data_IF_401814664252
#
_entry.id   IF_401814664252
#
_cell.length_a   1.000
_cell.length_b   1.000
_cell.length_c   1.000
_cell.angle_alpha   90.00
_cell.angle_beta   90.00
_cell.angle_gamma   90.00
#
_symmetry.space_group_name_H-M   'P 1'
#
loop_
_entity.id
_entity.type
_entity.pdbx_description
1 polymer ?
#
# COMPACT_ATOMS: atom_id res chain seq x y z
N UNK A 1 5.02 54.83 44.86
CA UNK A 1 3.83 53.69 45.88
C UNK A 1 2.88 55.31 45.92
N UNK A 2 1.99 55.01 45.28
CA UNK A 2 1.10 56.06 45.49
C UNK A 2 -0.04 55.92 47.01
N UNK A 3 -0.14 56.88 48.17
CA UNK A 3 -0.55 56.85 49.11
C UNK A 3 -2.24 56.53 49.12
N UNK A 4 -3.21 55.33 48.72
CA UNK A 4 -4.05 55.27 49.10
C UNK A 4 -5.20 56.74 49.94
N UNK A 5 -5.54 57.14 49.66
CA UNK A 5 -6.47 58.52 50.34
C UNK A 5 -7.28 57.58 51.35
N UNK A 6 -6.81 58.31 52.93
CA UNK A 6 -7.30 57.84 53.94
C UNK A 6 -8.93 57.39 54.04
N UNK A 7 -9.76 58.18 52.94
CA UNK A 7 -10.72 58.32 52.76
C UNK A 7 -11.83 56.58 51.86
N UNK A 8 -10.63 56.11 51.28
CA UNK A 8 -10.98 55.04 50.48
C UNK A 8 -10.73 53.90 51.40
N UNK A 9 -9.85 53.66 52.46
CA UNK A 9 -9.68 53.03 53.32
C UNK A 9 -10.54 52.87 54.67
N UNK A 10 -11.31 54.06 54.90
CA UNK A 10 -12.38 54.15 55.58
C UNK A 10 -13.90 53.69 55.09
N UNK A 11 -13.98 53.62 54.19
CA UNK A 11 -14.96 53.08 52.93
C UNK A 11 -15.05 51.94 52.97
N UNK A 12 -13.75 51.06 52.86
CA UNK A 12 -13.82 49.61 52.58
C UNK A 12 -13.70 49.16 53.73
N UNK A 13 -13.96 49.67 55.01
CA UNK A 13 -13.47 49.14 56.15
C UNK A 13 -15.31 49.08 57.09
N UNK A 14 -15.99 50.27 56.53
CA UNK A 14 -17.41 50.27 56.50
C UNK A 14 -18.47 49.38 56.66
N UNK A 15 -19.43 49.16 57.08
CA UNK A 15 -19.86 47.89 56.86
C UNK A 15 -21.45 48.00 55.91
N UNK A 16 -21.07 49.13 55.86
CA UNK A 16 -22.30 49.80 54.64
C UNK A 16 -21.33 49.99 52.96
N UNK A 17 -20.14 50.41 53.00
CA UNK A 17 -19.08 50.15 51.94
C UNK A 17 -18.74 49.09 51.76
N UNK A 18 -18.55 48.11 52.32
CA UNK A 18 -18.59 46.77 52.57
C UNK A 18 -19.61 45.90 51.45
N UNK A 19 -20.87 46.12 52.16
CA UNK A 19 -22.08 45.42 51.64
C UNK A 19 -22.45 46.32 50.61
N UNK A 20 -21.99 47.61 49.77
CA UNK A 20 -21.99 47.62 49.07
C UNK A 20 -21.26 47.36 47.72
N UNK A 21 -19.77 47.22 47.92
CA UNK A 21 -19.03 46.48 47.17
C UNK A 21 -19.39 45.41 46.74
N UNK A 22 -19.59 44.54 47.58
CA UNK A 22 -20.09 43.02 47.87
C UNK A 22 -20.72 42.96 47.00
N UNK A 23 -22.57 43.67 46.89
CA UNK A 23 -23.23 43.44 45.78
C UNK A 23 -22.91 43.97 44.43
N UNK A 24 -21.80 44.97 44.45
CA UNK A 24 -21.33 45.45 42.93
C UNK A 24 -20.28 44.67 42.40
N UNK A 25 -19.68 43.88 43.37
CA UNK A 25 -18.58 42.88 42.56
C UNK A 25 -19.52 41.38 42.25
N UNK A 26 -19.99 40.75 43.22
CA UNK A 26 -20.76 39.86 42.99
C UNK A 26 -21.31 39.46 41.84
N UNK A 27 -22.32 40.54 40.94
CA UNK A 27 -23.32 40.62 40.03
C UNK A 27 -22.16 39.91 38.26
N UNK A 28 -20.87 41.06 38.48
CA UNK A 28 -19.74 41.38 37.38
C UNK A 28 -19.36 40.27 37.84
N UNK A 29 -18.91 39.35 38.32
CA UNK A 29 -17.81 38.05 38.88
C UNK A 29 -18.58 36.88 38.52
N UNK A 30 -20.30 36.66 38.58
CA UNK A 30 -20.59 35.95 38.10
C UNK A 30 -20.71 36.04 36.44
N UNK A 31 -21.29 36.90 36.32
CA UNK A 31 -21.24 37.23 34.85
C UNK A 31 -19.69 36.86 34.29
N UNK A 32 -18.64 37.26 34.81
CA UNK A 32 -17.43 36.88 33.91
C UNK A 32 -17.09 35.37 33.99
N UNK A 33 -18.09 35.11 35.54
CA UNK A 33 -17.33 33.39 35.27
C UNK A 33 -18.55 32.93 34.57
N UNK A 34 -19.41 33.02 33.86
CA UNK A 34 -20.70 32.55 33.35
C UNK A 34 -19.74 32.19 31.55
N UNK A 35 -19.75 33.64 31.29
CA UNK A 35 -19.04 34.14 30.34
C UNK A 35 -17.56 32.88 29.98
N UNK A 36 -16.85 33.18 30.56
CA UNK A 36 -15.36 32.36 30.88
C UNK A 36 -15.87 30.56 30.56
N UNK A 37 -17.05 30.67 31.44
CA UNK A 37 -16.90 28.87 31.21
C UNK A 37 -18.40 28.48 29.57
N UNK A 38 -18.56 29.55 29.47
CA UNK A 38 -19.06 29.56 27.79
C UNK A 38 -17.87 29.56 27.03
N UNK A 39 -17.18 30.61 27.12
CA UNK A 39 -15.67 30.06 26.46
C UNK A 39 -15.31 28.93 26.43
N UNK A 40 -15.08 28.56 27.34
CA UNK A 40 -14.65 27.06 27.54
C UNK A 40 -15.18 26.04 27.20
N UNK A 41 -16.56 25.95 27.12
CA UNK A 41 -17.15 24.86 26.41
C UNK A 41 -17.23 25.07 24.85
N UNK A 42 -17.16 26.08 24.48
CA UNK A 42 -17.29 25.90 23.04
C UNK A 42 -15.51 25.51 22.43
N UNK A 43 -14.84 26.17 23.45
CA UNK A 43 -12.97 25.59 23.31
C UNK A 43 -13.63 24.20 23.01
N UNK A 44 -13.75 23.45 24.10
CA UNK A 44 -13.68 21.94 24.29
C UNK A 44 -14.70 21.67 22.67
N UNK A 45 -15.84 22.04 22.75
CA UNK A 45 -16.85 21.81 21.27
C UNK A 45 -16.15 21.79 20.29
N UNK A 46 -14.90 22.91 19.90
CA UNK A 46 -14.54 23.23 18.65
C UNK A 46 -13.39 21.59 18.35
N UNK A 47 -12.77 22.07 19.48
CA UNK A 47 -11.67 20.68 19.75
C UNK A 47 -11.94 19.08 19.42
N UNK A 48 -13.31 18.89 20.22
CA UNK A 48 -14.16 17.05 20.04
C UNK A 48 -14.78 17.57 18.73
N UNK A 49 -14.83 18.30 18.12
CA UNK A 49 -15.05 18.29 16.60
C UNK A 49 -14.60 18.25 15.73
N UNK A 50 -13.40 19.02 15.71
CA UNK A 50 -12.02 18.59 14.88
C UNK A 50 -10.97 17.36 15.30
N UNK A 51 -11.10 16.76 16.79
CA UNK A 51 -10.64 15.31 16.68
C UNK A 51 -11.79 14.31 16.32
N UNK A 52 -13.10 14.37 16.37
CA UNK A 52 -13.82 13.39 15.36
C UNK A 52 -13.52 13.57 13.91
N UNK A 53 -13.34 14.73 13.50
CA UNK A 53 -13.02 15.16 11.84
C UNK A 53 -12.27 14.14 11.85
N UNK A 54 -10.95 14.42 12.25
CA UNK A 54 -9.32 13.70 12.24
C UNK A 54 -9.65 12.24 12.61
N UNK A 55 -10.54 11.70 13.24
CA UNK A 55 -10.58 10.15 13.53
C UNK A 55 -11.02 9.52 12.50
N UNK A 56 -12.62 10.84 11.75
CA UNK A 56 -13.37 9.77 10.68
C UNK A 56 -12.41 9.68 9.08
N UNK A 57 -11.48 10.96 9.29
CA UNK A 57 -10.52 10.69 8.50
C UNK A 57 -9.69 9.64 8.05
N UNK A 58 -9.02 9.95 9.23
CA UNK A 58 -7.53 8.42 9.82
C UNK A 58 -8.54 7.07 9.36
N UNK A 59 -9.44 6.41 10.19
CA UNK A 59 -10.29 5.61 10.02
C UNK A 59 -10.74 5.24 8.81
N UNK A 60 -11.63 5.57 8.12
CA UNK A 60 -11.91 6.03 6.69
C UNK A 60 -10.37 5.58 5.62
N UNK A 61 -9.62 6.35 5.80
CA UNK A 61 -8.42 6.39 4.93
C UNK A 61 -8.02 4.65 4.89
N UNK A 62 -7.54 4.55 6.73
CA UNK A 62 -6.96 3.59 6.56
C UNK A 62 -8.06 2.23 6.36
N UNK A 63 -9.29 1.84 6.53
CA UNK A 63 -10.15 0.81 6.03
C UNK A 63 -10.53 1.21 4.24
N UNK A 64 -9.88 2.18 3.69
CA UNK A 64 -10.10 2.10 1.97
C UNK A 64 -8.94 1.66 1.88
N UNK A 65 -7.54 1.43 2.28
CA UNK A 65 -6.34 1.63 1.91
C UNK A 65 -5.86 0.31 1.46
N UNK A 66 -6.69 -0.39 1.39
CA UNK A 66 -6.64 -1.90 0.54
C UNK A 66 -6.81 -1.77 -1.41
N UNK A 67 -7.47 -0.97 -1.01
CA UNK A 67 -7.76 -0.25 -2.75
C UNK A 67 -7.95 1.02 -3.03
N UNK A 68 -7.37 2.12 -3.71
CA UNK A 68 -7.29 3.22 -3.89
C UNK A 68 -8.71 3.60 -4.90
N UNK A 69 -9.58 2.07 -5.12
CA UNK A 69 -10.65 2.62 -6.36
C UNK A 69 -11.90 2.58 -5.37
N UNK A 70 -12.05 2.50 -4.18
CA UNK A 70 -13.01 2.20 -2.91
C UNK A 70 -13.86 3.62 -3.01
N UNK A 71 -15.02 3.57 -2.78
CA UNK A 71 -15.72 5.30 -2.37
C UNK A 71 -15.63 5.33 -1.29
N UNK A 72 -14.94 6.98 -1.02
CA UNK A 72 -14.73 7.22 0.34
C UNK A 72 -15.17 7.28 1.72
N UNK A 73 -16.63 7.38 1.38
CA UNK A 73 -17.64 7.67 2.09
C UNK A 73 -18.17 5.62 2.97
N UNK A 74 -18.56 5.14 1.82
CA UNK A 74 -19.09 3.37 1.84
C UNK A 74 -18.43 2.80 1.35
N UNK A 75 -17.33 2.99 1.26
CA UNK A 75 -15.80 2.00 1.02
C UNK A 75 -16.44 0.85 -0.29
N UNK A 76 -17.44 1.13 -1.11
CA UNK A 76 -18.13 0.07 -2.16
C UNK A 76 -16.82 0.51 -3.66
N UNK A 77 -16.89 -0.53 -3.80
CA UNK A 77 -15.91 -0.31 -5.14
C UNK A 77 -16.64 -1.30 -6.71
N UNK A 78 -16.68 -0.81 -7.66
CA UNK A 78 -17.43 -1.35 -8.74
C UNK A 78 -16.14 -2.62 -9.42
N UNK A 79 -17.14 -3.84 -9.78
CA UNK A 79 -16.86 -4.92 -10.28
C UNK A 79 -15.55 -4.57 -11.32
N UNK A 80 -14.06 -5.38 -11.17
CA UNK A 80 -13.00 -4.94 -11.97
C UNK A 80 -12.26 -3.97 -11.57
N UNK A 81 -12.79 -2.87 -10.86
CA UNK A 81 -11.43 -1.75 -10.60
C UNK A 81 -10.89 -1.93 -9.26
N UNK A 82 -9.64 -2.52 -9.67
CA UNK A 82 -8.54 -2.62 -8.21
C UNK A 82 -7.38 -2.13 -8.72
N UNK A 83 -6.68 -1.96 -7.68
CA UNK A 83 -5.18 -1.32 -7.75
C UNK A 83 -4.72 -3.10 -8.01
N UNK A 84 -3.58 -2.64 -8.44
CA UNK A 84 -2.50 -3.96 -9.34
C UNK A 84 -2.19 -4.87 -7.91
N UNK A 85 -2.30 -6.02 -8.66
CA UNK A 85 -1.64 -7.50 -7.57
C UNK A 85 -0.41 -7.53 -6.47
N UNK A 86 0.73 -6.42 -6.72
CA UNK A 86 1.11 -6.25 -6.39
C UNK A 86 2.08 -5.19 -5.70
N UNK A 87 0.94 -4.37 -6.02
CA UNK A 87 1.00 -2.61 -5.54
C UNK A 87 1.31 -2.72 -3.56
N UNK A 88 1.18 -3.68 -2.98
CA UNK A 88 1.64 -3.92 -1.59
C UNK A 88 3.06 -4.09 -1.44
N UNK A 89 3.94 -4.27 -2.20
CA UNK A 89 5.28 -4.58 -3.01
C UNK A 89 5.91 -2.91 -3.23
N UNK A 90 5.42 -2.51 -4.46
CA UNK A 90 5.93 -1.46 -5.34
C UNK A 90 5.49 -0.57 -5.14
N UNK A 91 4.37 0.43 -4.66
CA UNK A 91 3.54 1.34 -4.21
C UNK A 91 3.20 1.54 -2.84
N UNK A 92 2.94 0.58 -1.57
CA UNK A 92 2.83 1.35 -0.16
C UNK A 92 3.95 1.31 0.40
N UNK A 93 4.74 2.15 0.07
CA UNK A 93 6.05 2.64 0.85
C UNK A 93 6.77 1.43 1.63
N UNK A 94 7.14 0.76 0.65
CA UNK A 94 7.59 -0.73 1.78
C UNK A 94 9.41 -0.18 2.05
N UNK A 95 9.86 0.61 1.76
CA UNK A 95 11.09 1.11 2.18
C UNK A 95 11.35 1.52 3.27
N UNK A 96 10.32 1.98 3.68
CA UNK A 96 9.85 2.58 5.35
C UNK A 96 10.23 0.91 6.50
N UNK A 97 9.90 0.02 6.16
CA UNK A 97 10.44 -1.11 7.09
C UNK A 97 12.50 -1.05 7.04
N UNK A 98 12.65 -0.33 5.99
CA UNK A 98 14.42 0.14 5.72
C UNK A 98 14.75 1.15 6.78
N UNK A 99 13.66 1.87 7.40
CA UNK A 99 13.54 2.87 7.94
C UNK A 99 15.07 3.58 8.86
N UNK A 100 15.27 1.87 9.70
CA UNK A 100 15.70 1.81 10.45
C UNK A 100 17.53 1.77 10.00
N UNK A 101 17.63 1.83 9.29
CA UNK A 101 19.13 1.51 8.16
C UNK A 101 18.99 3.05 7.52
N UNK A 102 18.22 3.44 6.73
CA UNK A 102 18.14 4.68 6.14
C UNK A 102 17.06 5.77 6.61
N UNK A 103 17.33 6.62 6.94
CA UNK A 103 15.81 8.17 7.24
C UNK A 103 15.55 7.97 5.72
N UNK A 104 13.82 7.32 6.15
CA UNK A 104 12.86 7.46 5.09
C UNK A 104 11.72 7.97 5.58
N UNK A 105 11.01 8.58 5.02
CA UNK A 105 10.05 9.82 5.33
C UNK A 105 8.67 8.59 5.36
N UNK A 106 7.61 9.04 6.21
CA UNK A 106 6.35 8.18 5.79
C UNK A 106 5.98 9.56 4.56
N UNK A 107 5.12 8.77 4.14
CA UNK A 107 4.35 9.61 3.00
C UNK A 107 3.79 10.50 3.74
N UNK A 108 3.59 11.80 3.22
CA UNK A 108 2.76 12.97 3.75
C UNK A 108 2.05 13.46 2.72
N UNK A 109 1.18 14.52 3.21
CA UNK A 109 0.21 15.53 2.63
C UNK A 109 -0.02 16.56 3.19
N UNK A 110 -0.02 17.47 2.90
CA UNK A 110 -0.44 18.96 3.46
C UNK A 110 -1.47 19.27 3.26
N UNK A 111 -2.05 20.06 4.28
CA UNK A 111 -3.67 20.62 4.03
C UNK A 111 -3.68 22.01 4.11
N UNK A 112 -4.68 22.91 3.27
CA UNK A 112 -5.69 21.88 2.67
C UNK A 112 -4.55 21.56 1.32
N UNK A 113 -5.15 20.75 0.67
CA UNK A 113 -4.61 20.48 -0.85
C UNK A 113 -6.00 20.05 -1.65
N UNK A 114 -5.53 20.60 -2.75
CA UNK A 114 -6.83 20.49 -4.00
C UNK A 114 -6.92 18.80 -4.70
N UNK A 115 -6.45 17.97 -4.29
CA UNK A 115 -6.65 16.20 -4.19
C UNK A 115 -7.96 16.37 -5.19
N UNK A 116 -8.19 16.30 -6.33
CA UNK A 116 -8.89 15.68 -7.27
C UNK A 116 -8.82 14.16 -6.86
N UNK A 117 -10.08 13.81 -7.56
CA UNK A 117 -10.46 12.01 -7.20
C UNK A 117 -9.84 11.06 -7.82
N UNK A 118 -8.48 11.26 -8.32
CA UNK A 118 -7.55 10.40 -9.17
C UNK A 118 -6.54 10.40 -8.50
N UNK A 119 -5.99 10.50 -7.55
CA UNK A 119 -4.36 10.06 -6.65
C UNK A 119 -3.69 9.40 -6.84
N UNK A 120 -4.58 7.83 -7.90
CA UNK A 120 -3.33 6.78 -8.17
C UNK A 120 -3.40 5.75 -7.13
N UNK A 121 -3.11 5.04 -7.22
CA UNK A 121 -2.51 3.82 -6.48
C UNK A 121 -1.24 4.12 -4.68
N UNK A 122 -0.51 4.70 -5.16
CA UNK A 122 0.02 5.43 -4.11
C UNK A 122 -0.18 5.68 -2.96
N UNK A 123 0.77 5.93 -2.10
CA UNK A 123 0.03 6.47 -0.47
C UNK A 123 -0.42 7.63 -0.41
N UNK A 124 0.85 8.92 -1.12
CA UNK A 124 0.24 9.87 -1.06
C UNK A 124 -0.93 10.15 -1.85
N UNK A 125 -1.18 9.19 -3.29
CA UNK A 125 -2.35 9.66 -3.56
C UNK A 125 -3.67 8.98 -3.25
N UNK A 126 -3.54 8.29 -2.20
CA UNK A 126 -4.48 7.59 -1.32
C UNK A 126 -4.68 9.10 -0.36
N UNK A 127 -3.89 9.51 0.35
CA UNK A 127 -3.94 10.80 1.30
C UNK A 127 -5.13 11.58 0.93
N UNK A 128 -3.99 12.15 -0.72
CA UNK A 128 -4.75 13.24 -1.31
C UNK A 128 -6.44 13.06 -1.42
N UNK A 129 -6.65 12.30 -1.59
CA UNK A 129 -8.03 11.72 -1.68
C UNK A 129 -8.90 11.80 -0.60
N UNK A 130 -8.33 12.02 0.52
CA UNK A 130 -8.74 12.08 1.95
C UNK A 130 -9.15 13.39 2.00
N UNK A 131 -7.85 14.27 1.69
CA UNK A 131 -7.91 16.06 2.07
C UNK A 131 -9.14 16.26 1.18
N UNK A 132 -9.32 15.66 -0.12
CA UNK A 132 -10.32 16.18 -1.03
C UNK A 132 -11.99 16.11 -0.28
N UNK A 133 -11.84 15.56 0.90
CA UNK A 133 -13.06 15.46 1.49
C UNK A 133 -13.15 16.16 2.90
N UNK A 134 -12.48 16.60 3.04
CA UNK A 134 -12.07 17.69 4.36
C UNK A 134 -12.95 18.74 4.38
N UNK A 135 -13.57 19.38 5.21
CA UNK A 135 -14.44 20.81 5.33
C UNK A 135 -13.14 21.15 5.16
N UNK A 136 -13.71 22.67 4.17
CA UNK A 136 -12.80 23.87 3.72
C UNK A 136 -12.61 24.62 5.36
N UNK A 137 -11.16 25.35 5.53
CA UNK A 137 -10.91 26.04 6.47
C UNK A 137 -10.15 25.23 7.60
N UNK A 138 -9.59 23.83 7.42
CA UNK A 138 -8.55 23.15 8.10
C UNK A 138 -7.60 22.83 7.82
N UNK A 139 -6.00 23.16 8.07
CA UNK A 139 -4.89 22.90 7.42
C UNK A 139 -4.58 21.54 8.44
N UNK A 140 -3.04 21.68 8.40
CA UNK A 140 -2.26 20.18 8.96
C UNK A 140 -1.78 19.30 7.92
N UNK A 141 -1.81 18.41 8.41
CA UNK A 141 -0.95 16.99 7.94
C UNK A 141 -1.48 15.72 7.36
N UNK A 142 -2.11 15.25 6.64
CA UNK A 142 -1.94 13.52 6.47
C UNK A 142 -0.94 12.82 6.69
N UNK A 143 -0.78 11.94 7.20
CA UNK A 143 0.45 10.48 6.37
C UNK A 143 0.19 9.44 6.73
N UNK A 144 0.99 8.27 6.22
CA UNK A 144 0.92 7.30 6.45
C UNK A 144 2.15 6.38 6.77
N UNK A 145 2.59 5.44 7.44
CA UNK A 145 3.52 4.75 8.27
C UNK A 145 3.68 3.61 8.03
N UNK A 146 4.32 2.41 7.08
CA UNK A 146 4.51 1.79 6.80
C UNK A 146 5.81 1.06 7.99
N UNK A 147 5.62 0.20 8.51
CA UNK A 147 6.19 -0.03 9.90
C UNK A 147 6.17 -1.91 9.50
N UNK A 148 5.48 -2.33 8.19
CA UNK A 148 5.20 -4.09 7.90
C UNK A 148 4.04 -4.24 8.80
N UNK A 149 4.38 -5.33 9.57
CA UNK A 149 3.42 -5.58 10.56
C UNK A 149 2.32 -4.27 11.10
N UNK A 150 2.64 -3.61 10.97
CA UNK A 150 2.06 -2.34 11.62
C UNK A 150 2.06 -1.32 10.94
N UNK A 151 0.64 -1.03 10.28
CA UNK A 151 0.71 -0.31 9.46
C UNK A 151 -0.43 1.20 9.70
N UNK A 152 -0.22 2.66 9.59
CA UNK A 152 -1.02 3.75 10.11
C UNK A 152 -1.39 4.54 9.42
N UNK A 153 -2.55 5.14 9.55
CA UNK A 153 -2.98 7.08 8.53
C UNK A 153 -3.09 7.76 10.25
N UNK A 154 -2.32 8.55 9.83
CA UNK A 154 -2.53 9.78 10.93
C UNK A 154 -2.95 11.07 10.51
N UNK A 155 -3.88 11.79 10.76
CA UNK A 155 -4.51 13.14 10.55
C UNK A 155 -3.89 14.17 11.85
N UNK A 156 -3.57 15.37 11.35
CA UNK A 156 -2.99 16.02 12.54
C UNK A 156 -3.91 17.44 12.18
N UNK A 157 -4.88 17.73 12.32
CA UNK A 157 -5.61 18.49 11.93
C UNK A 157 -5.64 20.24 12.65
N UNK A 158 -5.72 21.40 12.01
CA UNK A 158 -5.24 22.65 12.58
C UNK A 158 -6.87 23.46 12.14
N UNK A 159 -7.27 24.35 12.73
CA UNK A 159 -8.20 24.98 12.58
C UNK A 159 -8.05 26.24 13.07
N UNK A 160 -8.28 27.60 12.38
CA UNK A 160 -8.08 29.06 13.38
C UNK A 160 -9.26 28.84 14.07
N UNK A 161 -9.08 29.51 15.32
CA UNK A 161 -10.01 29.92 15.96
C UNK A 161 -10.49 31.65 15.83
N UNK A 162 -12.11 31.70 15.89
CA UNK A 162 -11.98 33.35 16.68
C UNK A 162 -12.00 33.70 17.64
N UNK A 163 -10.75 33.61 18.41
CA UNK A 163 -10.16 33.72 19.50
C UNK A 163 -10.50 35.70 20.17
N UNK A 164 -11.11 35.79 21.18
CA UNK A 164 -10.87 37.76 21.33
C UNK A 164 -9.60 37.64 21.97
N UNK A 165 -9.10 39.43 21.18
CA UNK A 165 -8.03 39.54 21.33
C UNK A 165 -7.30 38.97 22.86
N UNK A 166 -7.88 39.42 23.74
CA UNK A 166 -7.24 39.09 25.12
C UNK A 166 -6.67 37.63 25.87
N UNK A 167 -7.99 36.72 25.10
CA UNK A 167 -7.49 35.42 25.31
C UNK A 167 -6.41 34.77 24.47
N UNK A 168 -6.48 35.25 23.17
CA UNK A 168 -5.15 35.12 22.05
C UNK A 168 -3.42 35.85 23.13
N UNK A 169 -3.60 36.66 24.01
CA UNK A 169 -2.92 37.23 24.23
C UNK A 169 -2.23 36.05 25.72
N UNK A 170 -3.65 35.80 26.15
CA UNK A 170 -3.37 34.99 27.88
C UNK A 170 -2.72 34.11 27.09
N UNK A 171 -3.03 33.07 26.21
CA UNK A 171 -3.00 31.80 26.08
C UNK A 171 -2.09 31.28 24.54
N UNK A 172 -1.36 32.62 24.13
CA UNK A 172 -0.50 32.28 23.05
C UNK A 172 -0.59 31.69 21.35
N UNK A 173 -1.85 31.31 21.60
CA UNK A 173 -2.37 30.17 20.64
C UNK A 173 -3.83 30.95 19.64
N UNK A 174 -3.86 30.70 18.73
CA UNK A 174 -4.98 31.48 17.89
C UNK A 174 -5.73 29.96 17.25
N UNK A 175 -5.39 29.23 17.42
CA UNK A 175 -5.92 27.75 16.79
C UNK A 175 -6.13 26.55 17.30
N UNK A 176 -7.25 25.71 16.97
CA UNK A 176 -7.46 24.51 17.83
C UNK A 176 -6.84 23.59 16.90
N UNK A 177 -5.99 21.97 17.45
CA UNK A 177 -5.17 21.55 16.93
C UNK A 177 -6.05 19.97 17.40
N UNK A 178 -5.86 18.70 16.50
CA UNK A 178 -6.55 17.65 17.30
C UNK A 178 -5.89 16.45 15.85
N UNK A 179 -5.30 15.75 17.05
CA UNK A 179 -4.37 14.58 15.73
C UNK A 179 -5.48 13.46 16.25
N UNK A 180 -5.49 12.22 15.71
CA UNK A 180 -5.87 11.03 14.93
C UNK A 180 -5.23 9.97 14.48
N UNK A 181 -5.18 8.44 14.73
CA UNK A 181 -4.62 8.02 14.06
C UNK A 181 -5.58 6.31 13.44
N UNK A 182 -5.40 5.77 12.99
CA UNK A 182 -5.92 4.72 12.53
C UNK A 182 -5.16 3.39 11.86
N UNK A 183 -5.19 1.98 12.39
CA UNK A 183 -4.28 1.22 11.35
C UNK A 183 -5.09 0.62 10.21
N UNK A 184 -4.56 0.70 9.49
CA UNK A 184 -4.57 -0.14 8.49
C UNK A 184 -4.73 -2.20 8.32
N UNK A 185 -6.10 -2.27 8.55
CA UNK A 185 -6.18 -3.74 8.52
C UNK A 185 -6.71 -4.26 7.23
N UNK A 186 -5.84 -5.49 7.08
CA UNK A 186 -6.03 -6.27 5.81
C UNK A 186 -6.23 -7.64 6.11
N UNK A 187 -7.23 -8.11 6.51
CA UNK A 187 -7.52 -9.79 7.07
C UNK A 187 -7.24 -10.66 5.80
N UNK A 188 -7.63 -9.91 4.42
CA UNK A 188 -7.80 -11.28 3.50
C UNK A 188 -5.84 -11.31 3.02
N UNK A 189 -5.71 -10.07 3.12
CA UNK A 189 -3.94 -10.48 2.69
C UNK A 189 -3.04 -10.85 4.17
N UNK A 190 -3.35 -10.63 5.13
CA UNK A 190 -2.90 -11.35 6.30
C UNK A 190 -3.23 -12.77 6.20
N UNK A 191 -4.23 -13.52 5.96
CA UNK A 191 -4.35 -14.71 5.43
C UNK A 191 -3.96 -15.13 4.36
N UNK A 192 -3.60 -14.50 3.32
CA UNK A 192 -2.99 -15.22 2.07
C UNK A 192 -1.37 -15.02 2.31
N UNK A 193 -1.03 -14.07 3.12
CA UNK A 193 0.28 -13.87 3.51
C UNK A 193 0.98 -15.29 4.27
N UNK A 194 0.28 -15.46 5.47
CA UNK A 194 -0.03 -16.74 6.44
C UNK A 194 0.09 -17.53 5.90
N UNK A 195 -0.90 -18.34 4.81
CA UNK A 195 -0.95 -19.42 4.04
C UNK A 195 0.27 -19.80 3.19
N UNK A 196 0.56 -18.43 2.50
CA UNK A 196 1.94 -18.28 1.62
C UNK A 196 2.75 -19.07 2.49
N UNK A 197 3.03 -18.29 3.46
CA UNK A 197 4.28 -18.44 4.23
C UNK A 197 4.31 -20.12 4.82
N UNK A 198 3.26 -20.16 5.35
CA UNK A 198 2.93 -21.91 5.92
C UNK A 198 3.17 -22.83 4.94
N UNK A 199 2.22 -22.55 3.90
CA UNK A 199 2.67 -23.79 2.60
C UNK A 199 3.86 -24.01 1.70
N UNK A 200 4.66 -22.51 1.49
CA UNK A 200 5.72 -22.27 0.42
C UNK A 200 6.89 -22.66 0.95
N UNK A 201 7.31 -21.76 2.13
CA UNK A 201 8.73 -21.08 2.71
C UNK A 201 9.53 -22.07 2.43
N UNK A 202 9.11 -23.53 3.23
CA UNK A 202 10.17 -24.49 2.78
C UNK A 202 10.53 -24.94 1.20
N UNK A 203 9.66 -24.75 0.22
CA UNK A 203 9.95 -24.89 -1.46
C UNK A 203 10.65 -23.86 -1.12
N UNK A 204 10.52 -22.65 -1.21
CA UNK A 204 11.31 -21.79 -1.76
C UNK A 204 12.66 -21.06 -0.78
N UNK A 205 12.91 -21.71 0.30
CA UNK A 205 13.94 -21.91 1.53
C UNK A 205 15.12 -21.83 0.55
N UNK A 206 16.29 -21.61 0.32
CA UNK A 206 17.40 -21.87 -0.68
C UNK A 206 17.22 -21.58 -1.52
N UNK A 207 16.01 -21.52 -2.21
CA UNK A 207 15.85 -21.25 -3.93
C UNK A 207 16.35 -20.48 -4.71
N UNK A 208 16.24 -19.28 -3.93
CA UNK A 208 15.65 -17.80 -4.56
C UNK A 208 17.06 -16.83 -3.53
N UNK A 209 18.01 -16.13 -4.44
CA UNK A 209 19.51 -15.84 -3.98
C UNK A 209 18.28 -13.95 -3.36
N UNK A 210 18.66 -13.25 -2.43
CA UNK A 210 18.11 -12.27 -2.11
C UNK A 210 18.42 -10.63 -3.10
N UNK A 211 19.47 -11.63 -3.86
CA UNK A 211 19.51 -9.86 -4.73
C UNK A 211 18.92 -10.04 -6.48
N UNK A 212 18.71 -11.39 -6.55
CA UNK A 212 17.80 -12.02 -7.63
C UNK A 212 16.23 -11.95 -7.33
N UNK A 213 15.85 -11.85 -6.05
CA UNK A 213 14.27 -11.65 -5.61
C UNK A 213 13.87 -10.14 -5.67
N UNK A 214 14.76 -9.22 -5.44
CA UNK A 214 14.59 -7.73 -5.58
C UNK A 214 14.77 -7.27 -7.00
N UNK A 215 15.38 -7.80 -8.08
CA UNK A 215 15.08 -7.78 -9.58
C UNK A 215 13.77 -7.90 -10.04
N UNK A 216 13.37 -9.11 -9.45
CA UNK A 216 11.82 -10.01 -9.62
C UNK A 216 10.84 -9.20 -9.09
N UNK A 217 10.98 -8.03 -8.22
CA UNK A 217 9.89 -7.47 -7.35
C UNK A 217 9.64 -6.41 -8.30
N UNK A 218 9.23 -6.11 -9.58
CA UNK A 218 8.48 -5.53 -10.76
C UNK A 218 6.82 -5.77 -10.51
N UNK A 219 6.35 -4.65 -10.89
CA UNK A 219 4.55 -5.27 -11.28
C UNK A 219 4.94 -5.57 -12.90
N UNK A 220 3.78 -7.05 -13.09
CA UNK A 220 4.08 -7.38 -14.26
C UNK A 220 3.39 -6.18 -15.11
N UNK A 221 3.57 -5.66 -16.23
CA UNK A 221 3.05 -4.58 -16.91
C UNK A 221 1.48 -4.55 -17.23
N UNK A 222 0.94 -5.83 -17.55
CA UNK A 222 -0.14 -6.55 -17.69
C UNK A 222 -0.77 -8.05 -17.29
N UNK A 223 -2.15 -7.94 -17.18
CA UNK A 223 -2.93 -9.22 -17.52
C UNK A 223 -3.18 -9.42 -18.72
N UNK A 224 -2.63 -10.74 -19.27
CA UNK A 224 -3.09 -11.06 -20.69
C UNK A 224 -4.71 -10.72 -20.40
N UNK A 225 -5.28 -9.86 -21.92
CA UNK A 225 -6.73 -9.59 -22.33
C UNK A 225 -7.17 -10.45 -22.72
N UNK A 226 -7.64 -11.43 -22.08
CA UNK A 226 -8.78 -12.98 -22.59
C UNK A 226 -8.04 -13.92 -22.90
N UNK A 227 -8.09 -15.34 -22.72
CA UNK A 227 -7.34 -16.46 -23.18
C UNK A 227 -7.14 -16.30 -24.57
N UNK A 228 -5.78 -15.90 -24.48
CA UNK A 228 -5.25 -15.83 -26.19
C UNK A 228 -5.46 -17.04 -26.48
N UNK A 229 -6.75 -17.48 -27.62
CA UNK A 229 -6.51 -18.52 -28.31
C UNK A 229 -5.39 -18.98 -29.17
N UNK A 230 -4.20 -19.72 -28.72
CA UNK A 230 -3.07 -19.79 -29.22
C UNK A 230 -3.45 -21.09 -30.34
N UNK A 231 -3.28 -20.74 -31.55
CA UNK A 231 -3.61 -21.55 -32.34
C UNK A 231 -2.11 -22.32 -33.61
N UNK A 232 -1.11 -21.20 -32.94
CA UNK A 232 0.11 -21.73 -33.53
C UNK A 232 1.00 -22.13 -32.06
N UNK A 233 2.77 -22.59 -32.67
CA UNK A 233 3.79 -22.51 -31.86
C UNK A 233 4.47 -20.76 -31.66
N UNK A 234 4.22 -20.64 -32.77
CA UNK A 234 4.88 -18.92 -32.50
C UNK A 234 3.93 -17.66 -31.97
N UNK A 235 2.68 -18.23 -31.74
CA UNK A 235 1.56 -17.50 -30.69
C UNK A 235 2.10 -17.93 -29.79
N UNK A 236 2.44 -19.28 -29.03
CA UNK A 236 2.73 -19.63 -27.78
C UNK A 236 3.98 -19.10 -27.18
N UNK A 237 5.37 -19.50 -28.38
CA UNK A 237 6.26 -18.28 -27.94
C UNK A 237 6.23 -17.33 -27.52
N UNK A 238 5.54 -16.32 -28.51
CA UNK A 238 5.38 -15.03 -28.17
C UNK A 238 4.83 -14.58 -26.70
N UNK A 239 3.54 -15.79 -26.46
CA UNK A 239 2.88 -15.71 -25.17
C UNK A 239 3.70 -16.08 -24.03
N UNK A 240 4.82 -16.91 -24.17
CA UNK A 240 5.76 -17.28 -22.99
C UNK A 240 6.61 -15.89 -23.02
N UNK A 241 7.06 -15.04 -23.99
CA UNK A 241 8.01 -13.93 -23.82
C UNK A 241 7.35 -12.99 -22.97
N UNK A 242 5.83 -12.55 -23.43
CA UNK A 242 5.41 -12.10 -22.45
C UNK A 242 5.03 -11.77 -21.06
N UNK A 243 5.07 -13.26 -20.87
CA UNK A 243 4.36 -14.10 -19.84
C UNK A 243 5.33 -13.81 -18.73
N UNK A 244 6.53 -14.31 -18.73
CA UNK A 244 7.53 -14.54 -17.82
C UNK A 244 8.86 -13.21 -18.25
N UNK A 245 8.49 -11.86 -18.98
CA UNK A 245 9.41 -11.53 -19.55
C UNK A 245 10.30 -11.44 -20.07
N UNK A 246 10.61 -12.69 -20.65
CA UNK A 246 11.73 -13.35 -21.30
C UNK A 246 12.16 -13.32 -22.65
N UNK A 247 13.27 -12.98 -23.36
CA UNK A 247 13.67 -13.34 -24.74
C UNK A 247 13.66 -14.62 -25.48
N UNK A 248 13.70 -14.65 -26.89
CA UNK A 248 14.29 -15.71 -27.34
C UNK A 248 15.93 -16.05 -27.82
N UNK A 249 16.73 -17.17 -27.24
CA UNK A 249 18.24 -16.79 -27.32
C UNK A 249 18.61 -18.24 -28.04
N UNK A 250 19.41 -18.16 -28.69
CA UNK A 250 19.81 -19.65 -29.05
C UNK A 250 21.47 -19.63 -28.03
N UNK A 251 21.44 -21.28 -27.30
CA UNK A 251 21.70 -21.76 -26.60
C UNK A 251 23.41 -22.18 -27.10
N UNK A 252 24.10 -22.43 -26.63
CA UNK A 252 25.69 -23.44 -27.62
C UNK A 252 25.09 -24.54 -25.94
N UNK A 253 24.62 -25.90 -26.52
CA UNK A 253 24.84 -26.88 -25.34
C UNK A 253 26.07 -27.83 -25.20
N UNK A 254 26.60 -28.17 -26.68
CA UNK A 254 28.08 -28.63 -26.65
C UNK A 254 28.63 -28.02 -28.31
N UNK A 255 29.80 -28.30 -28.51
CA UNK A 255 30.43 -28.02 -29.31
C UNK A 255 29.65 -28.30 -30.70
N UNK A 256 29.13 -29.31 -30.73
CA UNK A 256 28.32 -29.56 -31.64
C UNK A 256 27.09 -29.44 -31.91
N UNK A 257 25.90 -29.02 -30.82
CA UNK A 257 24.80 -28.92 -30.62
C UNK A 257 23.94 -27.40 -30.37
N UNK A 258 23.36 -27.05 -30.75
CA UNK A 258 22.44 -25.71 -30.36
C UNK A 258 21.14 -25.64 -29.71
N UNK A 259 20.73 -25.31 -29.35
CA UNK A 259 19.55 -25.08 -28.79
C UNK A 259 18.43 -24.11 -28.63
N UNK A 260 17.51 -23.94 -29.68
CA UNK A 260 16.81 -22.75 -29.39
C UNK A 260 16.01 -22.61 -28.28
N UNK A 261 15.51 -21.81 -27.33
CA UNK A 261 15.19 -21.30 -26.56
C UNK A 261 13.75 -20.16 -26.40
N UNK A 262 12.67 -20.49 -26.56
CA UNK A 262 11.52 -19.71 -26.94
C UNK A 262 11.78 -18.40 -25.69
N UNK A 263 11.64 -18.96 -24.75
CA UNK A 263 12.07 -17.84 -24.01
C UNK A 263 12.97 -18.10 -22.21
N UNK A 264 14.18 -16.82 -22.46
CA UNK A 264 15.11 -17.39 -21.34
C UNK A 264 14.56 -15.74 -20.56
N UNK A 265 14.06 -15.99 -19.31
CA UNK A 265 14.37 -14.82 -18.09
C UNK A 265 15.11 -14.06 -17.62
N UNK A 266 14.57 -13.22 -16.50
CA UNK A 266 16.01 -12.30 -15.94
C UNK A 266 16.49 -13.45 -15.15
N UNK A 267 15.56 -14.59 -14.74
CA UNK A 267 16.12 -15.76 -13.60
C UNK A 267 17.19 -16.20 -14.68
N UNK A 268 17.45 -16.46 -15.36
CA UNK A 268 18.12 -17.52 -16.23
C UNK A 268 17.31 -18.98 -16.54
N UNK A 269 15.91 -19.33 -16.28
CA UNK A 269 14.88 -20.21 -16.60
C UNK A 269 14.74 -20.02 -17.91
N UNK A 270 14.55 -21.19 -18.79
CA UNK A 270 14.56 -21.32 -20.01
C UNK A 270 12.97 -21.89 -19.95
N UNK A 271 12.38 -21.12 -20.77
CA UNK A 271 10.78 -21.74 -20.99
C UNK A 271 10.64 -22.34 -22.52
N UNK A 272 10.16 -23.45 -22.82
CA UNK A 272 9.85 -23.55 -24.17
C UNK A 272 8.29 -24.22 -24.85
N UNK A 273 7.48 -23.94 -25.77
CA UNK A 273 6.67 -24.09 -25.97
C UNK A 273 6.11 -25.15 -26.42
N UNK A 274 5.51 -25.68 -26.86
CA UNK A 274 4.70 -26.90 -27.48
C UNK A 274 3.27 -27.27 -27.88
N UNK A 275 3.20 -26.07 -28.41
CA UNK A 275 1.61 -26.37 -29.30
C UNK A 275 1.71 -27.71 -30.31
N UNK A 276 2.58 -28.22 -30.71
CA UNK A 276 2.49 -28.95 -32.07
C UNK A 276 3.58 -30.19 -31.33
N UNK A 277 3.96 -31.20 -31.18
CA UNK A 277 5.00 -32.16 -30.52
C UNK A 277 5.11 -33.45 -30.94
N UNK A 278 5.97 -34.26 -30.98
CA UNK A 278 6.45 -35.49 -31.02
C UNK A 278 6.95 -36.04 -30.11
N UNK A 279 6.65 -37.65 -29.01
CA UNK A 279 6.96 -37.51 -27.61
C UNK A 279 8.36 -38.18 -28.23
N UNK A 280 8.54 -39.14 -29.28
CA UNK A 280 9.90 -39.83 -29.95
C UNK A 280 11.05 -38.53 -29.44
N UNK A 281 10.52 -37.11 -30.19
CA UNK A 281 11.45 -36.61 -30.56
C UNK A 281 11.98 -35.66 -29.26
N UNK A 282 11.12 -35.42 -28.96
CA UNK A 282 11.19 -35.14 -27.03
C UNK A 282 11.95 -35.63 -26.21
N UNK A 283 11.71 -36.85 -26.40
CA UNK A 283 12.88 -37.91 -25.76
C UNK A 283 14.01 -37.96 -25.88
N UNK A 284 14.66 -38.13 -27.26
CA UNK A 284 15.70 -38.44 -27.48
C UNK A 284 16.25 -37.15 -28.77
N UNK A 285 15.85 -36.27 -28.53
CA UNK A 285 16.73 -34.75 -29.32
C UNK A 285 16.50 -33.41 -28.16
N UNK A 286 15.02 -33.39 -27.85
CA UNK A 286 15.45 -31.64 -26.70
C UNK A 286 14.93 -32.49 -25.15
N UNK A 287 15.05 -33.44 -24.70
CA UNK A 287 14.68 -33.70 -22.99
C UNK A 287 16.89 -33.90 -23.14
N UNK A 288 17.26 -34.60 -23.66
CA UNK A 288 18.95 -34.82 -23.47
C UNK A 288 19.37 -33.65 -23.59
N UNK A 289 19.21 -32.26 -24.38
CA UNK A 289 19.84 -30.71 -24.87
C UNK A 289 19.63 -30.53 -23.73
N UNK A 290 18.35 -30.13 -23.47
CA UNK A 290 17.47 -28.93 -21.78
C UNK A 290 18.34 -30.26 -20.81
N UNK A 291 18.29 -31.66 -20.20
CA UNK A 291 19.09 -32.27 -19.28
C UNK A 291 20.11 -31.95 -18.92
N UNK A 292 21.34 -31.34 -20.34
CA UNK A 292 22.75 -31.46 -20.34
C UNK A 292 23.00 -29.75 -19.96
N UNK A 293 21.88 -28.96 -20.65
CA UNK A 293 22.03 -26.95 -20.62
C UNK A 293 22.01 -27.07 -18.74
N UNK A 294 20.65 -27.61 -18.34
CA UNK A 294 21.08 -27.98 -16.63
C UNK A 294 22.01 -28.51 -15.89
N UNK A 295 22.21 -29.39 -16.01
CA UNK A 295 23.63 -29.90 -15.42
C UNK A 295 24.76 -28.94 -15.52
N UNK A 296 25.18 -28.44 -16.78
CA UNK A 296 26.11 -27.07 -16.78
C UNK A 296 25.85 -25.81 -16.14
N UNK A 297 24.54 -25.83 -16.18
CA UNK A 297 24.41 -24.69 -14.93
C UNK A 297 24.56 -22.70 -15.16
N UNK A 298 25.47 -22.73 -16.20
CA UNK A 298 25.99 -21.44 -16.51
C UNK A 298 24.96 -20.36 -17.27
N UNK A 299 24.06 -20.98 -18.18
CA UNK A 299 23.71 -20.50 -18.71
C UNK A 299 22.11 -20.13 -19.08
N UNK A 300 21.78 -21.96 -18.02
CA UNK A 300 20.10 -22.04 -17.61
C UNK A 300 20.84 -22.70 -16.17
N UNK A 301 19.62 -22.10 -15.27
CA UNK A 301 19.34 -22.39 -14.00
C UNK A 301 17.89 -23.14 -14.19
N UNK A 302 17.42 -23.19 -14.60
CA UNK A 302 16.04 -23.80 -14.45
C UNK A 302 15.73 -24.29 -15.83
N UNK A 303 14.70 -25.13 -16.11
CA UNK A 303 13.91 -25.41 -17.64
C UNK A 303 12.54 -26.24 -17.25
N UNK A 304 11.63 -24.97 -17.97
CA UNK A 304 10.09 -25.30 -18.22
C UNK A 304 9.67 -25.32 -19.11
N UNK A 305 8.80 -26.84 -19.65
CA UNK A 305 8.18 -27.38 -20.88
C UNK A 305 6.61 -27.11 -20.52
N UNK A 306 6.16 -25.85 -21.59
CA UNK A 306 5.14 -25.74 -21.53
C UNK A 306 4.09 -26.13 -22.57
N UNK A 307 3.05 -27.05 -22.32
CA UNK A 307 2.68 -27.34 -23.74
C UNK A 307 1.39 -26.92 -23.46
N UNK A 308 1.00 -26.87 -24.87
CA UNK A 308 -0.20 -26.06 -25.27
C UNK A 308 -1.74 -26.85 -25.77
N UNK A 309 -2.77 -26.90 -25.42
CA UNK A 309 -3.57 -27.66 -26.03
C UNK A 309 -4.03 -26.86 -27.56
N UNK A 310 -3.90 -28.22 -28.68
CA UNK A 310 -4.46 -28.16 -29.79
C UNK A 310 -5.90 -26.97 -29.66
N UNK A 311 -6.19 -26.28 -31.07
CA UNK A 311 -7.67 -25.51 -31.14
C UNK A 311 -8.77 -26.14 -30.71
N UNK A 312 -8.42 -27.77 -31.52
CA UNK A 312 -9.58 -28.62 -31.68
C UNK A 312 -9.56 -29.54 -30.26
N UNK A 313 -8.83 -29.69 -29.45
CA UNK A 313 -8.81 -30.70 -28.46
C UNK A 313 -9.08 -29.85 -27.23
N UNK A 314 -9.98 -30.58 -26.30
CA UNK A 314 -10.14 -30.33 -24.85
C UNK A 314 -9.37 -30.05 -24.05
N UNK A 315 -8.63 -31.25 -24.52
CA UNK A 315 -6.61 -31.51 -23.54
C UNK A 315 -5.39 -31.65 -23.82
N UNK A 316 -5.08 -31.23 -23.22
CA UNK A 316 -3.10 -31.61 -23.78
C UNK A 316 -3.05 -32.99 -24.11
N UNK A 317 -2.57 -33.48 -25.00
CA UNK A 317 -2.40 -34.71 -25.06
C UNK A 317 -0.81 -34.95 -24.69
N UNK A 318 -0.13 -35.28 -23.55
CA UNK A 318 1.20 -35.81 -23.24
C UNK A 318 0.80 -37.04 -22.16
N UNK A 319 2.00 -38.10 -22.37
CA UNK A 319 1.73 -39.40 -21.67
C UNK A 319 2.29 -39.08 -20.52
N UNK A 320 1.39 -39.75 -19.27
CA UNK A 320 2.08 -39.80 -17.80
C UNK A 320 3.55 -40.11 -17.60
N UNK A 321 3.77 -40.89 -18.96
CA UNK A 321 5.61 -41.80 -18.75
C UNK A 321 6.33 -40.65 -19.21
N UNK A 322 5.87 -39.59 -20.18
CA UNK A 322 6.70 -38.46 -20.56
C UNK A 322 6.72 -37.66 -19.68
N UNK A 323 5.89 -37.54 -18.91
CA UNK A 323 6.11 -36.02 -17.79
C UNK A 323 6.59 -36.52 -16.79
N UNK A 324 6.56 -38.31 -16.06
CA UNK A 324 7.48 -38.24 -15.38
C UNK A 324 8.72 -38.51 -15.79
N UNK A 325 9.35 -38.80 -17.42
CA UNK A 325 10.64 -38.89 -17.33
C UNK A 325 11.55 -36.83 -16.91
N UNK A 326 10.91 -36.37 -17.57
CA UNK A 326 11.04 -35.20 -17.82
C UNK A 326 11.08 -34.45 -16.25
N UNK A 327 10.08 -34.47 -15.13
CA UNK A 327 10.07 -34.19 -13.45
C UNK A 327 11.39 -34.94 -13.46
N UNK A 328 11.94 -36.02 -13.69
CA UNK A 328 13.41 -36.94 -13.54
C UNK A 328 14.58 -36.32 -13.35
N UNK A 329 14.24 -35.43 -14.59
CA UNK A 329 15.45 -35.00 -15.63
C UNK A 329 15.74 -33.66 -14.61
N UNK A 330 14.90 -33.03 -14.03
CA UNK A 330 14.70 -32.06 -13.33
C UNK A 330 13.93 -30.92 -14.15
N UNK A 331 13.41 -31.14 -15.25
CA UNK A 331 12.00 -30.05 -16.07
C UNK A 331 10.98 -30.50 -15.88
N UNK A 332 10.27 -28.87 -15.03
CA UNK A 332 9.49 -28.56 -14.82
C UNK A 332 8.50 -28.70 -15.82
N UNK A 333 6.81 -29.62 -15.74
CA UNK A 333 5.91 -29.36 -16.84
C UNK A 333 4.87 -28.39 -16.52
N UNK A 334 4.37 -27.80 -17.72
CA UNK A 334 3.20 -26.71 -17.73
C UNK A 334 2.13 -27.08 -18.53
N UNK A 335 1.42 -27.39 -18.34
CA UNK A 335 0.01 -27.96 -18.91
C UNK A 335 -0.49 -26.47 -19.37
N UNK A 336 -1.31 -25.99 -20.18
CA UNK A 336 -2.08 -25.19 -20.81
C UNK A 336 -3.46 -25.50 -21.39
N UNK A 337 -4.15 -25.69 -20.61
CA UNK A 337 -5.77 -26.04 -20.89
C UNK A 337 -6.98 -25.45 -20.98
#
# INVERSE_FOLDING_TARGET
MHAIPLRLQRFVRDSRGQFSIEASLTMPAILLATVLLIFLALYVYHQANLYQTASVSANRTAYNWDNSKKEYRTGAVMNGERDGLYWRLTDDHMSNLFSFMLPVSPASVALPSSGGADGGSSPEGKLLRTAGELPSGISGELSYSNQGLLRYVGAALQKSAHLPAFAVKLWGRNEVQAGAQSYVVDPVETIRLTDLTRTFISEVQGRIKPKAALGAMVEPKGEPKEPVRITSHAQAANYLRLLVTGTEQVIQVDPQTKRTVDALDAGGVAHQAYYTFNEKNLREVQMPKDAELLKQGTQVQGVVWHFFKLSKADKVKLSGGLKAELERQGIVVVLHE
#
